data_IF_566383941016
#
_entry.id   IF_566383941016
#
_cell.length_a   1.000
_cell.length_b   1.000
_cell.length_c   1.000
_cell.angle_alpha   90.00
_cell.angle_beta   90.00
_cell.angle_gamma   90.00
#
_symmetry.space_group_name_H-M   'P 1'
#
loop_
_entity.id
_entity.type
_entity.pdbx_description
1 polymer ?
#
# COMPACT_ATOMS: atom_id res chain seq x y z
N UNK A 1 16.80 26.46 3.75
CA UNK A 1 15.02 26.03 3.30
C UNK A 1 14.67 27.02 2.52
N UNK A 2 15.31 27.15 1.25
CA UNK A 2 14.75 28.43 0.46
C UNK A 2 14.84 28.15 -1.30
N UNK A 3 14.14 26.93 -1.82
CA UNK A 3 14.37 26.43 -2.97
C UNK A 3 13.28 26.86 -4.53
N UNK A 4 11.81 26.92 -3.89
CA UNK A 4 10.96 27.69 -4.61
C UNK A 4 10.04 28.25 -4.06
N UNK A 5 9.35 29.84 -4.38
CA UNK A 5 8.73 30.67 -4.06
C UNK A 5 7.18 30.18 -4.30
N UNK A 6 6.90 28.97 -4.33
CA UNK A 6 5.49 28.51 -4.32
C UNK A 6 4.79 28.16 -3.82
N UNK A 7 3.86 29.60 -3.66
CA UNK A 7 2.67 29.16 -2.20
C UNK A 7 1.72 27.97 -2.66
N UNK A 8 1.82 27.56 -1.10
CA UNK A 8 1.03 26.34 -1.16
C UNK A 8 -0.37 26.59 -1.77
N UNK A 9 -1.00 27.12 -3.40
CA UNK A 9 -2.18 27.38 -3.41
C UNK A 9 -2.96 26.25 -3.41
N UNK A 10 -4.28 26.63 -3.26
CA UNK A 10 -6.01 25.62 -3.54
C UNK A 10 -5.66 24.82 -4.52
N UNK A 11 -4.83 24.97 -5.69
CA UNK A 11 -4.84 24.44 -6.78
C UNK A 11 -3.83 23.15 -6.47
N UNK A 12 -2.57 23.67 -5.95
CA UNK A 12 -1.59 22.56 -5.33
C UNK A 12 -2.13 21.52 -4.38
N UNK A 13 -3.18 21.92 -3.84
CA UNK A 13 -4.34 20.92 -2.40
C UNK A 13 -4.98 19.76 -3.77
N UNK A 14 -6.00 20.47 -4.61
CA UNK A 14 -6.23 19.98 -5.15
C UNK A 14 -6.00 18.72 -6.26
N UNK A 15 -4.13 19.03 -6.42
CA UNK A 15 -3.29 18.37 -7.07
C UNK A 15 -3.19 16.94 -6.15
N UNK A 16 -2.56 17.35 -4.70
CA UNK A 16 -2.49 16.59 -3.80
C UNK A 16 -3.60 15.55 -3.71
N UNK A 17 -4.99 15.94 -3.57
CA UNK A 17 -6.33 15.34 -3.21
C UNK A 17 -6.45 14.15 -4.48
N UNK A 18 -5.95 14.38 -6.09
CA UNK A 18 -6.33 13.79 -7.24
C UNK A 18 -5.22 12.59 -6.68
N UNK A 19 -3.90 13.15 -6.48
CA UNK A 19 -2.66 12.05 -6.09
C UNK A 19 -3.00 11.09 -5.68
N UNK A 20 -3.77 10.83 -4.13
CA UNK A 20 -4.26 10.20 -2.81
C UNK A 20 -5.05 9.58 -3.61
N UNK A 21 -5.86 9.61 -4.63
CA UNK A 21 -6.82 9.16 -5.12
C UNK A 21 -6.42 7.61 -6.35
N UNK A 22 -5.27 8.41 -6.64
CA UNK A 22 -4.32 7.29 -8.34
C UNK A 22 -3.81 6.46 -7.08
N UNK A 23 -3.35 6.94 -5.97
CA UNK A 23 -2.19 6.32 -5.47
C UNK A 23 -3.06 4.72 -4.73
N UNK A 24 -4.19 5.79 -3.84
CA UNK A 24 -4.69 4.52 -2.68
C UNK A 24 -5.37 3.52 -4.08
N UNK A 25 -6.23 4.07 -5.01
CA UNK A 25 -6.50 3.04 -5.47
C UNK A 25 -5.83 1.75 -6.24
N UNK A 26 -4.73 2.03 -5.98
CA UNK A 26 -3.22 0.99 -6.49
C UNK A 26 -3.16 0.45 -5.17
N UNK A 27 -3.09 1.05 -4.08
CA UNK A 27 -2.45 0.37 -3.06
C UNK A 27 -3.72 -0.76 -2.68
N UNK A 28 -4.88 -0.55 -2.60
CA UNK A 28 -6.34 -0.88 -2.22
C UNK A 28 -6.39 -2.48 -3.37
N UNK A 29 -5.39 -2.15 -4.73
CA UNK A 29 -5.75 -3.31 -5.22
C UNK A 29 -4.87 -4.50 -5.15
N UNK A 30 -3.61 -4.15 -4.79
CA UNK A 30 -2.61 -4.72 -4.50
C UNK A 30 -2.83 -5.99 -3.15
N UNK A 31 -3.39 -5.01 -2.08
CA UNK A 31 -4.33 -5.69 -0.75
C UNK A 31 -5.22 -7.02 -1.09
N UNK A 32 -6.00 -6.35 -1.95
CA UNK A 32 -7.32 -7.47 -2.53
C UNK A 32 -6.60 -8.68 -2.81
N UNK A 33 -5.83 -8.40 -3.66
CA UNK A 33 -4.86 -9.29 -4.34
C UNK A 33 -3.85 -10.40 -3.74
N UNK A 34 -3.61 -9.97 -2.61
CA UNK A 34 -2.94 -10.33 -1.49
C UNK A 34 -4.19 -11.25 -0.58
N UNK A 35 -5.23 -10.78 0.26
CA UNK A 35 -6.20 -11.31 0.58
C UNK A 35 -6.91 -12.27 0.04
N UNK A 36 -7.01 -12.36 -1.66
CA UNK A 36 -7.98 -13.27 -2.20
C UNK A 36 -6.50 -14.30 -2.18
N UNK A 37 -5.62 -14.38 -2.31
CA UNK A 37 -4.29 -15.31 -2.44
C UNK A 37 -4.25 -16.07 -0.82
N UNK A 38 -4.24 -15.59 -0.16
CA UNK A 38 -4.38 -16.06 1.29
C UNK A 38 -5.91 -16.49 1.55
N UNK A 39 -6.63 -16.24 1.16
CA UNK A 39 -8.25 -16.77 1.68
C UNK A 39 -8.69 -18.28 0.55
N UNK A 40 -8.55 -17.68 -0.78
CA UNK A 40 -8.78 -18.72 -1.89
C UNK A 40 -8.00 -19.75 -1.89
N UNK A 41 -6.57 -19.43 -2.47
CA UNK A 41 -5.13 -20.37 -2.54
C UNK A 41 -4.77 -20.73 -1.13
N UNK A 42 -4.88 -20.30 -0.25
CA UNK A 42 -4.24 -21.12 1.47
C UNK A 42 -2.59 -20.30 1.02
N UNK A 43 -2.32 -19.10 0.57
CA UNK A 43 -0.48 -19.25 0.46
C UNK A 43 -0.75 -18.57 1.66
N UNK A 44 0.94 -18.44 1.81
CA UNK A 44 1.32 -17.77 3.21
C UNK A 44 1.78 -16.41 2.96
N UNK A 45 1.14 -15.65 3.59
CA UNK A 45 0.77 -13.86 4.01
C UNK A 45 2.06 -13.35 2.93
N UNK A 46 3.53 -13.73 3.43
CA UNK A 46 5.00 -13.29 2.57
C UNK A 46 4.72 -13.90 1.12
N UNK A 47 3.89 -14.77 0.47
CA UNK A 47 4.22 -14.92 -0.65
C UNK A 47 2.94 -14.51 -1.29
N UNK A 48 1.85 -13.78 -0.93
CA UNK A 48 1.00 -13.80 -1.36
C UNK A 48 0.79 -12.26 -1.98
N UNK A 49 1.56 -11.29 -0.38
CA UNK A 49 2.11 -10.03 -0.96
C UNK A 49 3.02 -9.80 -1.85
N UNK A 50 3.93 -10.78 -1.66
CA UNK A 50 4.94 -10.45 -2.80
C UNK A 50 4.71 -10.32 -4.22
N UNK A 51 4.02 -11.99 -4.65
CA UNK A 51 3.40 -11.93 -5.78
C UNK A 51 2.65 -10.61 -6.21
N UNK A 52 1.36 -10.44 -5.30
CA UNK A 52 1.02 -9.06 -5.22
C UNK A 52 1.33 -7.55 -5.63
N UNK A 53 2.69 -7.45 -5.31
CA UNK A 53 3.66 -6.67 -5.30
C UNK A 53 4.06 -6.54 -7.00
N UNK A 54 4.56 -8.00 -7.40
CA UNK A 54 5.06 -8.27 -8.72
C UNK A 54 4.00 -7.81 -9.63
N UNK A 55 2.82 -7.95 -9.15
CA UNK A 55 2.16 -8.24 -10.56
C UNK A 55 1.34 -6.67 -10.75
N UNK A 56 1.75 -5.75 -9.84
CA UNK A 56 0.98 -4.44 -9.38
C UNK A 56 1.48 -3.31 -9.65
N UNK A 57 3.24 -3.89 -10.10
CA UNK A 57 4.54 -2.77 -10.21
C UNK A 57 4.49 -2.44 -11.60
N UNK A 58 3.90 -3.47 -12.82
CA UNK A 58 3.80 -3.22 -14.21
C UNK A 58 2.57 -1.65 -14.07
N UNK A 59 1.27 -2.14 -13.76
CA UNK A 59 0.72 -1.52 -13.66
C UNK A 59 0.60 0.25 -13.00
N UNK A 60 1.55 0.27 -11.74
CA UNK A 60 1.42 1.37 -11.18
C UNK A 60 2.54 2.47 -11.88
N UNK A 61 3.70 1.46 -12.43
CA UNK A 61 4.52 1.83 -13.24
C UNK A 61 3.67 2.96 -14.37
N UNK A 62 2.82 2.07 -15.01
CA UNK A 62 2.53 2.81 -16.28
C UNK A 62 1.20 4.05 -15.88
N UNK A 63 0.70 3.70 -14.75
CA UNK A 63 -0.54 5.11 -14.50
C UNK A 63 0.47 6.59 -14.00
N UNK A 64 1.43 6.10 -13.21
CA UNK A 64 3.03 7.17 -13.08
C UNK A 64 3.38 7.37 -14.21
N UNK A 65 3.76 6.88 -15.25
CA UNK A 65 4.12 7.72 -16.66
C UNK A 65 2.92 8.24 -17.09
N UNK A 66 1.86 7.63 -17.38
CA UNK A 66 0.89 8.22 -17.70
C UNK A 66 0.34 9.88 -16.99
N UNK A 67 0.52 9.94 -16.15
CA UNK A 67 0.33 11.34 -15.24
C UNK A 67 1.64 11.88 -15.91
N UNK A 68 2.78 11.80 -15.10
CA UNK A 68 3.66 12.29 -15.60
C UNK A 68 3.91 12.81 -16.75
N UNK A 69 3.38 12.47 -17.46
CA UNK A 69 3.74 12.94 -19.51
C UNK A 69 2.58 13.36 -19.54
N UNK A 70 1.40 13.98 -19.08
CA UNK A 70 0.28 14.66 -18.91
C UNK A 70 0.12 15.87 -17.84
N UNK A 71 1.21 15.66 -16.73
CA UNK A 71 1.62 17.02 -16.28
C UNK A 71 3.09 18.03 -16.81
N UNK A 72 3.53 16.97 -17.69
CA UNK A 72 4.59 17.04 -17.72
C UNK A 72 4.95 18.94 -18.99
N UNK A 73 3.50 19.22 -19.95
CA UNK A 73 3.24 20.09 -20.47
C UNK A 73 3.17 21.39 -19.71
N UNK A 74 2.18 21.30 -18.44
CA UNK A 74 1.59 21.98 -17.68
C UNK A 74 3.09 22.12 -16.56
N UNK A 75 4.39 21.28 -16.21
CA UNK A 75 5.61 22.03 -15.41
C UNK A 75 6.00 23.05 -16.19
N UNK A 76 5.98 22.44 -17.59
CA UNK A 76 7.08 23.46 -18.87
C UNK A 76 6.14 24.18 -19.08
N UNK A 77 5.20 24.78 -19.28
CA UNK A 77 4.31 25.91 -20.23
C UNK A 77 4.78 27.06 -20.09
N UNK A 78 5.36 27.97 -20.92
CA UNK A 78 5.53 29.37 -20.94
C UNK A 78 4.25 30.20 -21.67
N UNK A 79 3.80 31.37 -20.99
CA UNK A 79 2.50 31.87 -21.45
C UNK A 79 2.06 32.55 -20.51
N UNK A 80 0.74 33.33 -20.45
CA UNK A 80 -0.27 33.98 -19.61
C UNK A 80 -1.23 32.64 -18.99
N UNK A 81 -0.62 32.34 -17.71
CA UNK A 81 -1.12 31.71 -16.52
C UNK A 81 -0.40 30.20 -16.20
N UNK A 82 0.56 30.66 -16.82
CA UNK A 82 1.88 29.50 -16.66
C UNK A 82 2.15 29.78 -14.88
N UNK A 83 2.41 30.89 -14.21
CA UNK A 83 2.00 31.11 -12.74
C UNK A 83 2.11 29.85 -11.84
N UNK A 84 -0.05 29.60 -12.80
CA UNK A 84 -0.45 28.87 -11.96
C UNK A 84 -0.80 27.39 -11.95
N UNK A 85 0.04 27.44 -13.74
CA UNK A 85 -0.19 25.80 -13.72
C UNK A 85 1.37 25.24 -13.17
N UNK A 86 2.76 25.44 -13.48
CA UNK A 86 3.51 25.17 -12.98
C UNK A 86 3.66 24.69 -11.69
N UNK A 87 3.16 25.52 -10.99
CA UNK A 87 3.13 25.32 -9.00
C UNK A 87 1.95 23.37 -9.42
N UNK A 88 1.53 23.72 -9.99
CA UNK A 88 0.19 21.95 -10.12
C UNK A 88 0.92 21.32 -11.10
N UNK A 89 2.28 21.54 -11.85
CA UNK A 89 2.33 20.65 -12.64
C UNK A 89 3.33 19.43 -12.11
N UNK A 90 4.54 20.85 -10.87
CA UNK A 90 5.58 20.41 -10.20
C UNK A 90 5.14 19.44 -9.12
N UNK A 91 3.70 19.99 -8.42
CA UNK A 91 3.22 19.22 -7.60
C UNK A 91 2.88 17.86 -7.52
N UNK A 92 2.17 17.26 -8.76
CA UNK A 92 1.88 16.56 -9.47
C UNK A 92 2.55 15.44 -9.56
N UNK A 93 3.86 15.94 -10.00
CA UNK A 93 4.92 14.91 -10.62
C UNK A 93 5.72 14.99 -9.48
N UNK A 94 5.88 15.77 -8.65
CA UNK A 94 6.85 15.68 -7.16
C UNK A 94 6.06 14.37 -6.21
N UNK A 95 4.89 14.81 -6.40
CA UNK A 95 3.90 13.77 -4.93
C UNK A 95 3.80 12.01 -5.83
N UNK A 96 3.18 12.52 -7.32
CA UNK A 96 3.60 11.06 -7.75
C UNK A 96 4.99 10.47 -7.09
N UNK A 97 5.67 10.69 -7.44
CA UNK A 97 7.45 9.68 -7.36
C UNK A 97 7.05 9.75 -5.86
N UNK A 98 6.68 10.32 -4.83
CA UNK A 98 7.19 10.14 -3.74
C UNK A 98 6.18 9.15 -3.01
N UNK A 99 4.84 9.37 -3.00
CA UNK A 99 3.99 8.77 -2.98
C UNK A 99 3.95 7.50 -3.23
N UNK A 100 4.26 7.29 -4.60
CA UNK A 100 4.34 6.06 -5.15
C UNK A 100 5.08 5.18 -4.59
N UNK A 101 6.53 5.60 -4.26
CA UNK A 101 7.82 4.67 -3.51
C UNK A 101 7.38 4.62 -1.98
N UNK A 102 6.71 5.61 -1.53
CA UNK A 102 6.17 4.94 -0.18
C UNK A 102 5.44 4.06 -0.31
N UNK A 103 4.32 4.04 -1.20
CA UNK A 103 2.99 3.13 -1.09
C UNK A 103 3.73 1.69 -1.36
N UNK A 104 4.30 1.92 -2.22
CA UNK A 104 4.58 0.62 -3.07
C UNK A 104 5.24 -0.23 -2.02
N UNK A 105 6.25 0.34 -0.94
CA UNK A 105 7.52 -0.24 0.18
C UNK A 105 6.38 -0.04 1.31
N UNK A 106 5.38 1.04 1.53
CA UNK A 106 4.74 1.07 3.16
C UNK A 106 3.99 -0.31 3.14
N UNK A 107 3.03 -0.44 2.30
CA UNK A 107 1.85 -1.13 1.99
C UNK A 107 2.18 -3.12 2.07
N UNK A 108 3.19 -3.37 1.41
CA UNK A 108 3.51 -4.90 1.68
C UNK A 108 4.86 -5.00 3.22
N UNK A 109 5.16 -4.21 3.63
CA UNK A 109 5.86 -4.05 5.01
C UNK A 109 5.13 -4.00 6.00
N UNK A 110 3.73 -2.90 5.41
CA UNK A 110 2.57 -2.99 7.20
C UNK A 110 1.70 -4.52 6.81
N UNK A 111 1.63 -5.23 5.63
CA UNK A 111 0.89 -6.28 5.44
C UNK A 111 1.52 -7.50 6.74
N UNK A 112 2.92 -6.86 6.31
CA UNK A 112 3.75 -8.09 7.03
C UNK A 112 3.82 -8.09 8.44
N UNK A 113 3.71 -6.80 8.84
CA UNK A 113 3.78 -6.38 10.34
C UNK A 113 2.24 -7.10 10.61
N UNK A 114 1.38 -6.63 10.24
CA UNK A 114 -0.38 -7.44 10.76
C UNK A 114 -0.24 -8.83 10.72
N UNK A 115 0.46 -9.19 10.03
CA UNK A 115 0.71 -10.85 9.89
C UNK A 115 0.97 -11.33 10.76
N UNK A 116 2.34 -11.04 11.14
CA UNK A 116 3.13 -11.27 12.38
C UNK A 116 2.56 -10.63 13.81
N UNK A 117 1.63 -9.89 13.94
CA UNK A 117 1.22 -9.56 15.51
C UNK A 117 -0.22 -10.63 15.33
N UNK A 118 -0.91 -10.78 14.06
CA UNK A 118 -1.92 -11.62 13.97
C UNK A 118 -1.30 -12.95 14.52
N UNK A 119 -0.60 -13.77 13.86
CA UNK A 119 0.11 -14.69 13.99
C UNK A 119 0.22 -15.05 15.73
N UNK A 120 1.17 -14.06 16.72
CA UNK A 120 1.27 -14.41 17.84
C UNK A 120 0.09 -14.13 18.84
N UNK A 121 -0.97 -13.83 18.14
CA UNK A 121 -2.36 -14.23 19.15
C UNK A 121 -2.95 -14.89 18.99
N UNK A 122 -2.75 -15.68 17.71
CA UNK A 122 -3.14 -17.00 17.20
C UNK A 122 -2.80 -18.27 17.92
N UNK A 123 -1.68 -17.83 18.33
CA UNK A 123 -0.49 -18.82 19.01
C UNK A 123 -0.81 -18.56 20.43
N UNK A 124 -1.53 -18.06 21.23
CA UNK A 124 -2.49 -18.58 22.59
C UNK A 124 -3.50 -19.04 23.22
N UNK A 125 -4.76 -19.21 22.15
CA UNK A 125 -5.30 -20.24 22.56
C UNK A 125 -5.44 -21.66 22.74
N UNK A 126 -4.08 -22.41 21.88
CA UNK A 126 -4.06 -24.07 22.25
C UNK A 126 -3.71 -24.52 23.50
N UNK A 127 -2.65 -23.61 24.42
CA UNK A 127 -2.56 -23.95 25.63
C UNK A 127 -3.57 -24.13 26.82
N UNK A 128 -4.86 -23.79 26.55
CA UNK A 128 -6.19 -23.81 27.36
C UNK A 128 -6.75 -24.98 27.02
N UNK A 129 -6.95 -25.62 25.62
CA UNK A 129 -7.85 -26.78 24.78
C UNK A 129 -6.74 -27.80 25.04
N UNK A 130 -5.29 -27.71 25.54
CA UNK A 130 -4.05 -28.63 26.00
C UNK A 130 -4.44 -29.24 27.52
N UNK A 131 -4.74 -27.99 27.81
CA UNK A 131 -5.19 -28.54 29.44
C UNK A 131 -6.37 -29.25 29.57
N UNK A 132 -7.62 -28.86 28.80
CA UNK A 132 -8.26 -29.60 29.31
C UNK A 132 -8.62 -31.17 28.36
N UNK A 133 -7.45 -31.64 27.37
CA UNK A 133 -7.81 -32.77 26.88
C UNK A 133 -6.74 -33.63 28.09
N UNK A 134 -6.28 -33.30 28.89
CA UNK A 134 -5.10 -34.00 29.67
C UNK A 134 -5.73 -34.70 31.39
N UNK A 135 -7.15 -34.32 31.48
CA UNK A 135 -7.85 -34.56 32.55
C UNK A 135 -8.94 -36.19 32.20
N UNK A 136 -8.63 -36.32 31.30
CA UNK A 136 -9.56 -37.81 30.73
C UNK A 136 -9.20 -38.80 30.57
N UNK A 137 -7.70 -39.23 30.70
CA UNK A 137 -7.28 -40.42 30.46
C UNK A 137 -6.52 -41.04 31.65
N UNK A 138 -7.07 -41.46 32.68
CA UNK A 138 -6.38 -41.91 33.94
C UNK A 138 -8.07 -42.82 34.63
N UNK A 139 -9.07 -43.28 33.85
CA UNK A 139 -9.36 -44.74 34.73
C UNK A 139 -9.85 -45.87 33.12
N UNK A 140 -8.55 -46.64 33.35
CA UNK A 140 -8.86 -48.28 32.75
C UNK A 140 -8.00 -48.69 32.92
N UNK A 141 -8.04 -49.93 33.52
CA UNK A 141 -7.13 -51.11 33.94
C UNK A 141 -6.44 -51.30 34.51
N UNK A 142 -5.97 -52.54 34.98
CA UNK A 142 -6.10 -53.76 35.14
C UNK A 142 -6.63 -54.46 36.28
N UNK A 143 -7.38 -55.76 36.71
CA UNK A 143 -7.05 -57.14 37.11
C UNK A 143 -8.32 -57.42 37.75
#
# INVERSE_FOLDING_TARGET
LQFSKVEFSIIAMIGVLLLIGIVKKNAIMMIDVALDRERNEGLDPSVAIHQAALLRFRPILMTTMAAILGALPLALGYGDGAELRRPLGISIIGGLIVSQILTLYTTPVIYLYLDRFRRRDRDRPSRIARAMGSSGSGAGAPA
#
